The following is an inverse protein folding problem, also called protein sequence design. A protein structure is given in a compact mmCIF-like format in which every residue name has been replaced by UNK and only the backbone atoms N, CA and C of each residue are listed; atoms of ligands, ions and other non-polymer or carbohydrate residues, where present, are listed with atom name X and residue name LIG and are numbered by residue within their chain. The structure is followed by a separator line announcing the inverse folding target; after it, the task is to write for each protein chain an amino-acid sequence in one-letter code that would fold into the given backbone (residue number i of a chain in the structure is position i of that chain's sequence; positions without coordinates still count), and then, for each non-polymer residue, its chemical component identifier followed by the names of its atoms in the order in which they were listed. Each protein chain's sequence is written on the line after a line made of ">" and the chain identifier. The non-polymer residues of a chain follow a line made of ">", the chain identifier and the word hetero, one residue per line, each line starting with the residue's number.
data_IF_706348974269
#
_entry.id   IF_706348974269
#
_cell.length_a   1.000
_cell.length_b   1.000
_cell.length_c   1.000
_cell.angle_alpha   90.00
_cell.angle_beta   90.00
_cell.angle_gamma   90.00
#
_symmetry.space_group_name_H-M   'P 1'
#
loop_
_entity.id
_entity.type
_entity.pdbx_description
1 polymer ?
#
# COMPACT_ATOMS: atom_id res chain seq x y z
N UNK A 1 -5.67 -11.12 -7.71
CA UNK A 1 -7.25 -10.87 -6.53
C UNK A 1 -6.17 -11.45 -5.21
N UNK A 2 -5.45 -12.14 -5.46
CA UNK A 2 -4.97 -12.81 -4.24
C UNK A 2 -4.20 -10.94 -3.27
N UNK A 3 -3.54 -10.37 -4.30
CA UNK A 3 -2.55 -9.88 -3.96
C UNK A 3 -3.04 -8.63 -3.08
N UNK A 4 -4.42 -8.34 -3.94
CA UNK A 4 -5.33 -7.11 -3.22
C UNK A 4 -5.68 -7.13 -1.80
N UNK A 5 -6.33 -8.84 -1.87
CA UNK A 5 -6.84 -9.40 -1.00
C UNK A 5 -5.87 -9.22 0.35
N UNK A 6 -4.60 -9.42 0.01
CA UNK A 6 -3.83 -9.08 1.31
C UNK A 6 -3.33 -7.72 1.39
N UNK A 7 -3.75 -7.09 0.75
CA UNK A 7 -3.12 -5.59 1.19
C UNK A 7 -4.66 -4.95 2.00
N UNK A 8 -5.49 -5.60 1.52
CA UNK A 8 -6.87 -4.86 2.44
C UNK A 8 -6.65 -5.50 3.65
N UNK A 9 -6.24 -6.51 4.12
CA UNK A 9 -5.71 -7.24 5.44
C UNK A 9 -4.90 -6.83 6.25
N UNK A 10 -3.29 -6.36 5.49
CA UNK A 10 -2.62 -5.57 5.99
C UNK A 10 -2.81 -3.73 6.27
N UNK A 11 -4.03 -3.37 5.43
CA UNK A 11 -4.52 -2.53 6.28
C UNK A 11 -5.32 -2.19 7.06
N UNK A 12 -6.00 -2.98 7.38
CA UNK A 12 -7.02 -3.52 8.03
C UNK A 12 -6.18 -3.53 9.43
N UNK A 13 -5.36 -4.71 9.29
CA UNK A 13 -4.62 -4.24 10.66
C UNK A 13 -3.46 -3.06 11.61
N UNK A 14 -3.06 -2.69 10.30
CA UNK A 14 -2.82 -1.42 10.47
C UNK A 14 -3.72 -0.27 11.05
N UNK A 15 -5.02 -0.18 10.50
CA UNK A 15 -5.99 1.00 11.29
C UNK A 15 -6.25 0.05 12.34
N UNK A 16 -6.59 -0.86 12.98
CA UNK A 16 -6.97 -1.67 14.04
C UNK A 16 -6.19 -0.95 15.08
N UNK A 17 -4.44 -1.56 14.83
CA UNK A 17 -3.76 -0.76 15.78
C UNK A 17 -3.90 0.98 15.94
N UNK A 18 -3.87 1.43 14.70
CA UNK A 18 -3.62 3.54 15.12
C UNK A 18 -5.29 3.54 16.01
N UNK A 19 -6.66 2.91 15.86
CA UNK A 19 -7.35 2.94 16.97
C UNK A 19 -7.32 2.69 17.93
N UNK A 20 -6.30 2.00 18.17
CA UNK A 20 -5.74 1.51 19.42
C UNK A 20 -5.27 2.25 20.05
N UNK A 21 -4.95 2.51 21.64
CA UNK A 21 -4.41 3.02 22.15
C UNK A 21 -3.13 2.82 21.69
N UNK A 22 -1.97 3.86 21.62
CA UNK A 22 -0.38 3.49 21.68
C UNK A 22 -0.17 3.11 23.28
N UNK A 23 0.40 2.01 23.70
CA UNK A 23 1.47 2.23 24.81
C UNK A 23 2.41 3.03 25.08
N UNK A 24 2.38 3.75 26.40
CA UNK A 24 3.51 4.22 26.81
C UNK A 24 4.63 3.91 26.27
N UNK A 25 5.55 4.56 26.01
CA UNK A 25 7.20 4.87 25.58
C UNK A 25 7.85 3.84 27.04
N UNK A 26 7.12 4.30 28.42
CA UNK A 26 8.05 3.56 29.06
C UNK A 26 7.63 1.96 29.44
N UNK A 27 6.55 1.33 28.38
CA UNK A 27 5.26 0.36 28.73
C UNK A 27 6.71 -0.99 28.41
N UNK A 28 7.26 -1.98 28.85
CA UNK A 28 7.59 -3.16 29.11
C UNK A 28 7.37 -4.00 27.52
N UNK A 29 6.46 -3.35 27.21
CA UNK A 29 6.08 -3.96 25.70
C UNK A 29 6.06 -3.25 24.62
N UNK A 30 6.11 -1.82 25.01
CA UNK A 30 6.25 -0.89 23.64
C UNK A 30 6.84 -1.06 22.96
N UNK A 31 8.45 -1.52 22.76
CA UNK A 31 9.11 -2.39 21.39
C UNK A 31 8.76 -3.60 21.12
N UNK A 32 7.90 -4.27 21.20
CA UNK A 32 6.74 -5.26 20.57
C UNK A 32 5.97 -4.54 19.99
N UNK A 33 5.06 -4.17 20.15
CA UNK A 33 4.21 -3.22 19.89
C UNK A 33 4.26 -2.27 18.49
N UNK A 34 5.92 -1.41 18.52
CA UNK A 34 6.27 -0.66 17.41
C UNK A 34 6.73 -1.79 16.92
N UNK A 35 7.65 -2.61 17.19
CA UNK A 35 8.24 -3.64 15.85
C UNK A 35 6.90 -4.40 14.87
N UNK A 36 5.57 -4.64 15.62
CA UNK A 36 4.46 -5.04 15.22
C UNK A 36 3.87 -4.21 13.84
N UNK A 37 3.92 -2.92 14.44
CA UNK A 37 3.27 -1.83 13.53
C UNK A 37 4.46 -1.34 12.89
N UNK A 38 5.70 -1.39 12.44
CA UNK A 38 6.11 -1.27 11.54
C UNK A 38 6.85 -2.45 10.64
N UNK A 39 6.13 -3.40 11.25
CA UNK A 39 6.13 -5.03 10.11
C UNK A 39 5.01 -4.99 9.53
N UNK A 40 3.74 -4.27 9.80
CA UNK A 40 2.66 -4.02 9.01
C UNK A 40 3.11 -3.30 7.91
N UNK A 41 3.52 -2.07 8.12
CA UNK A 41 4.41 -0.83 7.53
C UNK A 41 4.87 -1.31 6.13
N UNK A 42 5.98 -2.18 6.60
CA UNK A 42 7.32 -2.24 5.23
C UNK A 42 5.90 -3.92 4.77
N UNK A 43 5.65 -4.18 5.68
CA UNK A 43 4.31 -5.60 4.86
C UNK A 43 3.58 -4.83 3.98
N UNK A 44 2.91 -3.75 4.19
CA UNK A 44 2.04 -3.28 3.32
C UNK A 44 2.63 -1.95 2.22
N UNK A 45 3.93 -1.57 2.19
CA UNK A 45 4.79 -1.19 1.26
C UNK A 45 5.12 -2.39 0.09
N UNK A 46 5.55 -3.79 0.50
CA UNK A 46 5.89 -5.11 -0.33
C UNK A 46 4.96 -5.61 -0.89
N UNK A 47 4.03 -5.20 -0.06
CA UNK A 47 2.49 -5.80 -0.87
C UNK A 47 2.13 -4.72 -2.50
N UNK A 48 2.46 -3.73 -2.20
CA UNK A 48 1.90 -2.39 -2.91
C UNK A 48 3.13 -2.66 -4.10
N UNK A 49 4.35 -2.95 -3.63
CA UNK A 49 5.78 -3.13 -4.60
C UNK A 49 4.97 -4.07 -5.69
N UNK A 50 4.85 -5.42 -5.12
CA UNK A 50 4.25 -6.38 -6.08
C UNK A 50 3.05 -6.11 -6.92
N UNK A 51 2.09 -5.71 -6.01
CA UNK A 51 0.82 -5.32 -7.14
C UNK A 51 1.46 -4.17 -8.22
N UNK A 52 2.52 -3.24 -8.06
CA UNK A 52 3.08 -2.60 -8.95
C UNK A 52 3.64 -3.54 -10.45
N UNK A 53 4.36 -4.96 -9.98
CA UNK A 53 4.61 -5.77 -10.73
C UNK A 53 3.78 -6.53 -11.62
N UNK A 54 2.39 -6.75 -11.19
CA UNK A 54 1.68 -7.23 -11.79
C UNK A 54 1.00 -6.37 -13.36
N UNK A 55 0.71 -7.13 -14.36
CA UNK A 55 -0.50 -6.34 -15.13
C UNK A 55 -1.77 -6.19 -15.16
N UNK A 56 -2.50 -5.18 -15.33
CA UNK A 56 -3.64 -5.50 -14.80
C UNK A 56 -4.29 -5.15 -16.02
N UNK A 57 -4.97 -6.42 -16.71
CA UNK A 57 -5.76 -6.12 -17.79
C UNK A 57 -6.64 -6.25 -18.15
N UNK A 58 -7.97 -6.27 -16.89
CA UNK A 58 -9.25 -6.10 -16.52
C UNK A 58 -9.80 -4.64 -16.03
N UNK A 59 -10.80 -4.08 -16.32
CA UNK A 59 -11.39 -3.00 -15.22
C UNK A 59 -11.70 -2.90 -14.09
N UNK A 60 -11.75 -4.39 -13.40
CA UNK A 60 -11.73 -4.51 -12.02
C UNK A 60 -9.99 -4.75 -11.08
N UNK A 61 -9.22 -4.81 -12.24
CA UNK A 61 -7.60 -5.37 -11.63
C UNK A 61 -7.47 -3.84 -11.75
N UNK A 62 -7.35 -2.71 -13.11
CA UNK A 62 -7.05 -1.55 -12.80
C UNK A 62 -7.74 -0.73 -11.59
N UNK A 63 -9.19 -0.85 -11.73
CA UNK A 63 -9.95 -0.07 -10.13
C UNK A 63 -9.67 -0.38 -9.17
N UNK A 64 -8.89 -1.46 -9.12
CA UNK A 64 -8.31 -2.07 -7.49
C UNK A 64 -6.78 -1.51 -7.16
N UNK A 65 -5.96 -1.32 -8.90
CA UNK A 65 -4.98 -0.60 -8.51
C UNK A 65 -5.04 1.06 -7.92
N UNK A 66 -6.36 1.73 -8.51
CA UNK A 66 -6.31 3.05 -8.45
C UNK A 66 -7.17 3.35 -7.20
N UNK A 67 -7.90 2.49 -6.29
CA UNK A 67 -8.28 2.06 -5.16
C UNK A 67 -7.20 2.50 -3.72
N UNK A 68 -6.01 1.70 -4.37
CA UNK A 68 -4.98 1.92 -3.25
C UNK A 68 -4.19 2.76 -3.61
N UNK A 69 -4.00 3.28 -4.77
CA UNK A 69 -3.54 4.53 -5.16
C UNK A 69 -4.24 5.96 -4.49
N UNK A 70 -5.27 6.29 -5.15
CA UNK A 70 -5.95 7.06 -4.33
C UNK A 70 -6.20 7.26 -2.75
N UNK A 71 -5.42 6.06 -2.01
CA UNK A 71 -5.56 6.06 -0.26
C UNK A 71 -4.02 6.58 -0.04
N UNK A 72 -3.07 6.10 -0.71
CA UNK A 72 -1.43 6.26 -0.63
C UNK A 72 -0.58 7.07 -1.06
N UNK A 73 -1.58 7.59 -1.92
CA UNK A 73 -0.17 8.25 -3.40
C UNK A 73 -0.52 9.58 -2.86
N UNK A 74 -1.00 11.10 -2.15
CA UNK A 74 -1.56 11.46 -1.34
C UNK A 74 -0.29 11.38 0.30
N UNK A 75 -0.11 10.13 0.39
CA UNK A 75 0.71 10.52 2.23
C UNK A 75 1.66 10.33 1.39
N UNK A 76 2.50 9.82 0.11
CA UNK A 76 3.90 9.63 -0.35
C UNK A 76 4.63 11.12 -0.67
N UNK A 77 3.62 11.38 -1.78
CA UNK A 77 3.69 13.15 -2.15
C UNK A 77 3.62 14.22 -1.01
N UNK A 78 3.13 13.80 -0.03
CA UNK A 78 3.74 14.92 1.15
C UNK A 78 5.04 14.67 1.64
N UNK A 79 5.73 13.29 1.88
CA UNK A 79 6.57 13.09 2.15
C UNK A 79 7.93 12.89 1.03
N UNK A 80 8.58 14.04 1.09
CA UNK A 80 9.60 14.52 -0.25
C UNK A 80 10.82 13.62 -0.84
N UNK A 81 10.63 12.45 -0.40
CA UNK A 81 11.68 11.11 -0.59
C UNK A 81 10.46 9.86 -1.89
N UNK A 82 10.31 10.35 -3.04
CA UNK A 82 9.97 10.04 -4.41
C UNK A 82 10.61 8.95 -5.01
N UNK A 83 11.96 9.06 -4.86
CA UNK A 83 12.49 8.72 -6.14
C UNK A 83 12.22 6.94 -6.25
N UNK A 84 11.87 6.26 -5.33
CA UNK A 84 11.50 4.77 -5.59
C UNK A 84 10.10 4.10 -4.66
N UNK A 85 9.50 5.39 -4.41
CA UNK A 85 8.56 4.69 -4.16
C UNK A 85 7.16 3.98 -4.65
N UNK A 86 7.24 2.63 -4.04
CA UNK A 86 5.99 1.30 -4.18
C UNK A 86 4.49 2.13 -5.17
N UNK A 87 3.95 3.42 -4.66
CA UNK A 87 3.04 3.88 -4.89
C UNK A 87 3.32 4.80 -6.34
N UNK A 88 4.48 5.39 -6.36
CA UNK A 88 4.51 5.96 -7.63
C UNK A 88 5.16 5.21 -8.91
N UNK A 89 5.61 3.61 -8.48
CA UNK A 89 5.50 3.12 -9.22
C UNK A 89 4.19 2.17 -9.46
N UNK A 90 3.78 2.14 -8.37
CA UNK A 90 1.75 1.44 -8.95
C UNK A 90 1.16 2.47 -9.51
N UNK A 91 1.50 3.87 -9.38
CA UNK A 91 0.86 4.30 -10.40
C UNK A 91 0.89 4.83 -11.77
N UNK A 92 2.42 4.52 -12.04
CA UNK A 92 3.41 4.32 -13.84
C UNK A 92 2.71 3.05 -13.80
N UNK A 93 2.74 1.74 -13.22
CA UNK A 93 1.85 0.70 -13.31
C UNK A 93 1.04 0.54 -14.05
N UNK A 94 -0.25 1.49 -13.30
CA UNK A 94 -1.98 1.42 -13.44
C UNK A 94 -1.67 2.86 -15.09
N UNK A 95 -1.54 3.27 -15.27
CA UNK A 95 -0.78 4.13 -16.36
C UNK A 95 -0.49 3.32 -17.54
N UNK A 96 0.01 2.04 -17.49
CA UNK A 96 0.37 1.45 -19.08
C UNK A 96 -0.77 0.22 -18.97
N UNK A 97 -1.28 -0.30 -17.82
CA UNK A 97 -2.56 -0.79 -18.05
C UNK A 97 -3.62 -0.67 -18.49
N UNK A 98 -3.64 1.03 -18.41
CA UNK A 98 -4.66 1.78 -19.16
C UNK A 98 -4.89 2.00 -20.66
N UNK A 99 -3.28 2.49 -21.04
CA UNK A 99 -2.38 2.94 -22.11
C UNK A 99 -2.68 1.61 -22.78
N UNK A 100 -2.41 0.09 -22.25
CA UNK A 100 -2.39 -0.75 -23.30
C UNK A 100 -3.83 -1.38 -23.98
N UNK A 101 -4.71 -0.69 -23.22
CA UNK A 101 -6.00 -1.11 -23.02
C UNK A 101 -7.02 -0.34 -24.37
N UNK A 102 -6.30 0.42 -24.69
CA UNK A 102 -6.68 1.42 -25.80
C UNK A 102 -6.76 0.54 -27.12
N UNK A 103 -7.99 0.36 -27.87
CA UNK A 103 -8.46 -0.42 -28.94
C UNK A 103 -7.81 0.89 -29.76
N UNK A 104 -6.97 0.15 -30.83
CA UNK A 104 -6.18 1.08 -31.74
C UNK A 104 -7.22 1.00 -32.87
#
# INVERSE_FOLDING_TARGET
>A
MDVVRRYWQAERAILEMEAGTEPPVTAPWYPAWEAQFDGLIAQRSRIISQMAGLRAVTPEGQRAKAEVLERHLPICLRWYDCGDDPEIRLALSLARDVAGNVPQ
#
